data_IF_627594523552
#
_entry.id   IF_627594523552
#
_cell.length_a   1.000
_cell.length_b   1.000
_cell.length_c   1.000
_cell.angle_alpha   90.00
_cell.angle_beta   90.00
_cell.angle_gamma   90.00
#
_symmetry.space_group_name_H-M   'P 1'
#
loop_
_entity.id
_entity.type
_entity.pdbx_description
1 polymer ?
#
# COMPACT_ATOMS: atom_id res chain seq x y z
N UNK A 1 1.38 -42.24 -25.80
CA UNK A 1 2.29 -42.30 -24.38
C UNK A 1 2.20 -40.93 -23.75
N UNK A 2 1.26 -40.57 -22.66
CA UNK A 2 1.32 -39.61 -21.93
C UNK A 2 2.01 -39.73 -21.31
N UNK A 3 2.97 -39.11 -20.77
CA UNK A 3 4.19 -39.30 -19.72
C UNK A 3 3.53 -38.11 -18.68
N UNK A 4 2.51 -38.76 -17.56
CA UNK A 4 2.06 -38.43 -16.88
C UNK A 4 3.07 -37.75 -15.42
N UNK A 5 3.92 -36.96 -15.47
CA UNK A 5 4.58 -36.55 -14.60
C UNK A 5 4.54 -36.19 -13.47
N UNK A 6 4.11 -37.04 -12.22
CA UNK A 6 3.77 -36.95 -11.10
C UNK A 6 4.19 -35.93 -10.22
N UNK A 7 3.16 -35.08 -9.55
CA UNK A 7 3.92 -34.03 -9.11
C UNK A 7 4.22 -34.10 -7.70
N UNK A 8 5.74 -33.65 -8.61
CA UNK A 8 6.56 -33.55 -7.28
C UNK A 8 6.56 -34.05 -6.04
N UNK A 9 6.46 -35.10 -5.34
CA UNK A 9 6.71 -35.41 -3.74
C UNK A 9 8.02 -34.29 -3.36
N UNK A 10 6.90 -33.57 -2.44
CA UNK A 10 8.14 -32.65 -1.61
C UNK A 10 8.13 -31.16 -2.21
N UNK A 11 7.13 -30.35 -2.88
CA UNK A 11 7.40 -29.33 -2.90
C UNK A 11 6.88 -28.52 -1.65
N UNK A 12 8.37 -28.08 -0.85
CA UNK A 12 8.82 -26.85 0.00
C UNK A 12 7.44 -25.58 -0.93
N UNK A 13 7.08 -25.32 0.09
CA UNK A 13 6.71 -23.83 0.05
C UNK A 13 6.31 -23.17 -1.42
N UNK A 14 5.35 -22.76 -2.23
CA UNK A 14 5.73 -22.03 -3.49
C UNK A 14 4.81 -21.16 -3.90
N UNK A 15 4.98 -20.01 -5.05
CA UNK A 15 4.07 -19.27 -4.84
C UNK A 15 2.50 -19.66 -4.83
N UNK A 16 2.40 -20.55 -5.41
CA UNK A 16 0.65 -21.25 -6.00
C UNK A 16 0.33 -21.77 -4.52
N UNK A 17 0.74 -22.18 -3.82
CA UNK A 17 0.70 -22.75 -2.53
C UNK A 17 0.49 -22.01 -1.24
N UNK A 18 1.51 -20.80 -1.11
CA UNK A 18 2.02 -19.67 -0.36
C UNK A 18 0.55 -19.07 0.85
N UNK A 19 -0.27 -18.91 -0.09
CA UNK A 19 -1.63 -18.14 0.31
C UNK A 19 -2.22 -19.04 0.86
N UNK A 20 -2.89 -20.16 0.79
CA UNK A 20 -3.06 -21.19 1.84
C UNK A 20 -2.19 -21.96 2.84
N UNK A 21 -1.30 -22.44 2.64
CA UNK A 21 -0.09 -22.04 3.80
C UNK A 21 -0.26 -21.45 4.82
N UNK A 22 -0.15 -19.79 4.40
CA UNK A 22 0.09 -18.62 5.54
C UNK A 22 -1.52 -18.98 6.28
N UNK A 23 -2.41 -18.85 5.70
CA UNK A 23 -3.71 -19.20 6.32
C UNK A 23 -3.97 -19.93 7.03
N UNK A 24 -3.15 -21.38 6.76
CA UNK A 24 -3.53 -22.67 7.56
C UNK A 24 -2.51 -22.50 8.63
N UNK A 25 -1.00 -22.22 8.52
CA UNK A 25 -0.36 -21.53 9.63
C UNK A 25 -0.94 -20.26 10.87
N UNK A 26 -1.48 -19.18 10.35
CA UNK A 26 -2.28 -18.86 11.48
C UNK A 26 -3.55 -19.36 11.80
N UNK A 27 -4.19 -20.20 11.30
CA UNK A 27 -5.05 -21.05 11.79
C UNK A 27 -5.16 -21.48 12.44
N UNK A 28 -3.91 -22.18 12.82
CA UNK A 28 -3.72 -23.44 13.34
C UNK A 28 -2.17 -22.81 14.30
N UNK A 29 -2.23 -21.69 14.82
CA UNK A 29 -0.74 -20.70 15.21
C UNK A 29 0.68 -21.46 15.03
N UNK A 30 1.00 -21.83 14.01
CA UNK A 30 2.12 -22.16 13.43
C UNK A 30 2.99 -21.70 13.38
N UNK A 31 3.36 -21.29 14.13
CA UNK A 31 4.90 -19.80 14.46
C UNK A 31 5.86 -20.39 13.62
N UNK A 32 6.81 -21.36 13.67
CA UNK A 32 7.54 -21.89 12.59
C UNK A 32 6.69 -21.63 10.97
N UNK A 33 5.95 -22.22 11.04
CA UNK A 33 5.76 -22.12 9.36
C UNK A 33 5.57 -20.87 8.84
N UNK A 34 4.51 -19.66 9.85
CA UNK A 34 4.75 -18.48 9.18
C UNK A 34 5.98 -18.07 9.17
N UNK A 35 6.61 -17.98 9.91
CA UNK A 35 8.36 -17.83 10.04
C UNK A 35 9.00 -18.43 8.55
N UNK A 36 9.07 -19.44 8.07
CA UNK A 36 9.62 -19.88 6.81
C UNK A 36 8.47 -19.10 5.25
N UNK A 37 7.40 -19.24 5.97
CA UNK A 37 6.33 -18.37 4.73
C UNK A 37 7.06 -16.66 4.96
N UNK A 38 7.23 -16.11 5.91
CA UNK A 38 8.18 -14.42 6.25
C UNK A 38 9.44 -14.86 5.27
N UNK A 39 10.26 -16.06 5.54
CA UNK A 39 11.57 -16.06 4.96
C UNK A 39 11.55 -16.33 3.20
N UNK A 40 10.57 -17.15 2.69
CA UNK A 40 10.32 -17.37 1.18
C UNK A 40 10.25 -15.81 0.80
N UNK A 41 8.97 -14.99 1.06
CA UNK A 41 9.03 -14.04 0.74
C UNK A 41 9.93 -12.59 0.80
N UNK A 42 10.76 -13.36 1.60
CA UNK A 42 12.34 -12.46 1.58
C UNK A 42 12.76 -12.93 0.39
N UNK A 43 13.20 -13.90 0.62
CA UNK A 43 14.27 -14.26 -0.67
C UNK A 43 13.53 -14.53 -1.84
N UNK A 44 12.62 -14.50 -2.08
CA UNK A 44 12.19 -13.95 -3.61
C UNK A 44 11.30 -13.29 -3.92
N UNK A 45 11.86 -11.60 -2.90
CA UNK A 45 11.18 -10.04 -3.29
C UNK A 45 11.53 -9.64 -4.43
N UNK A 46 12.73 -10.51 -5.42
CA UNK A 46 13.19 -9.68 -6.81
C UNK A 46 12.38 -9.92 -8.04
N UNK A 47 11.19 -11.24 -7.31
CA UNK A 47 10.28 -12.22 -8.50
C UNK A 47 8.80 -11.23 -7.99
N UNK A 48 8.51 -10.62 -6.96
CA UNK A 48 7.53 -9.49 -6.33
C UNK A 48 7.54 -8.33 -6.93
N UNK A 49 6.54 -8.33 -7.95
CA UNK A 49 6.41 -6.80 -8.97
C UNK A 49 4.52 -6.31 -8.73
N UNK A 50 4.83 -5.16 -8.41
CA UNK A 50 3.45 -4.08 -8.54
C UNK A 50 2.90 -4.20 -9.83
N UNK A 51 3.48 -4.32 -10.87
CA UNK A 51 2.92 -4.16 -12.12
C UNK A 51 2.88 -5.82 -13.18
N UNK A 52 3.26 -6.75 -12.94
CA UNK A 52 3.41 -7.91 -13.48
C UNK A 52 2.27 -8.92 -12.89
N UNK A 53 1.67 -8.72 -12.11
CA UNK A 53 0.84 -9.83 -11.62
C UNK A 53 -0.03 -9.47 -11.16
N UNK A 54 -1.81 -10.13 -11.88
CA UNK A 54 -3.16 -9.85 -11.46
C UNK A 54 -3.22 -9.59 -9.48
N UNK A 55 -3.91 -8.68 -9.35
CA UNK A 55 -4.42 -8.82 -7.82
C UNK A 55 -4.18 -9.62 -7.03
N UNK A 56 -4.83 -10.98 -7.34
CA UNK A 56 -4.87 -12.36 -6.80
C UNK A 56 -3.77 -13.15 -6.63
N UNK A 57 -3.18 -13.00 -7.67
CA UNK A 57 -1.45 -13.75 -7.29
C UNK A 57 -0.80 -12.73 -6.18
N UNK A 58 0.06 -13.76 -5.38
CA UNK A 58 0.75 -13.84 -3.97
C UNK A 58 2.20 -13.09 -4.84
N UNK A 59 2.30 -12.50 -6.05
CA UNK A 59 3.41 -12.35 -6.28
C UNK A 59 3.41 -10.60 -6.52
N UNK A 60 2.01 -10.26 -6.88
CA UNK A 60 1.74 -9.00 -6.45
C UNK A 60 1.97 -8.45 -5.17
N UNK A 61 2.65 -7.19 -5.21
CA UNK A 61 3.32 -6.54 -4.39
C UNK A 61 2.09 -5.89 -3.27
N UNK A 62 0.62 -5.90 -3.67
CA UNK A 62 -0.11 -5.38 -2.57
C UNK A 62 -0.59 -6.43 -1.69
N UNK A 63 -0.82 -7.91 -2.71
CA UNK A 63 -1.23 -9.07 -1.94
C UNK A 63 0.10 -9.45 -1.12
N UNK A 64 1.31 -9.52 -1.35
CA UNK A 64 2.12 -10.16 -0.66
C UNK A 64 2.26 -8.98 0.83
N UNK A 65 2.07 -7.78 0.34
CA UNK A 65 2.20 -7.22 1.88
C UNK A 65 1.21 -7.35 2.58
N UNK A 66 -0.27 -7.95 2.01
CA UNK A 66 -1.49 -7.84 2.61
C UNK A 66 -1.02 -9.06 3.52
N UNK A 67 -1.03 -10.40 3.30
CA UNK A 67 -0.27 -11.43 3.48
C UNK A 67 0.65 -11.28 4.69
N UNK A 68 1.59 -10.39 4.43
CA UNK A 68 2.59 -10.03 5.73
C UNK A 68 2.14 -9.41 6.59
N UNK A 69 1.10 -8.35 6.73
CA UNK A 69 0.10 -7.56 7.33
C UNK A 69 -0.84 -8.07 7.95
N UNK A 70 -1.46 -9.43 7.98
CA UNK A 70 -2.46 -10.09 7.64
C UNK A 70 -2.44 -11.68 8.91
N UNK A 71 -1.21 -12.02 8.15
CA UNK A 71 -0.80 -13.59 9.25
C UNK A 71 0.21 -13.40 9.41
N UNK A 72 1.31 -12.37 8.99
CA UNK A 72 2.87 -12.19 9.76
C UNK A 72 2.97 -12.03 10.53
N UNK A 73 2.60 -11.33 11.29
CA UNK A 73 2.65 -9.94 12.54
C UNK A 73 3.72 -10.97 13.80
N UNK A 74 5.03 -10.59 12.96
CA UNK A 74 5.63 -11.33 14.18
C UNK A 74 6.66 -10.26 14.60
N UNK A 75 7.32 -10.04 15.92
CA UNK A 75 8.10 -8.73 16.54
C UNK A 75 9.33 -8.20 15.39
N UNK A 76 9.73 -9.27 14.78
CA UNK A 76 11.03 -9.56 13.94
C UNK A 76 10.39 -8.94 12.80
N UNK A 77 9.66 -8.92 12.35
CA UNK A 77 9.01 -9.10 10.79
C UNK A 77 9.38 -6.99 10.08
N UNK A 78 9.00 -6.44 11.64
CA UNK A 78 9.13 -5.08 11.46
C UNK A 78 10.34 -4.68 10.51
N UNK A 79 11.29 -5.40 10.75
CA UNK A 79 12.64 -5.76 9.46
C UNK A 79 12.43 -5.87 8.21
N UNK A 80 11.37 -6.07 7.71
CA UNK A 80 10.79 -6.49 6.39
C UNK A 80 9.37 -5.97 6.25
N UNK A 81 8.79 -5.04 6.69
CA UNK A 81 7.85 -4.11 6.54
C UNK A 81 8.49 -2.90 6.37
N UNK A 82 9.62 -2.74 7.25
CA UNK A 82 10.44 -1.39 6.38
C UNK A 82 10.79 -1.44 5.11
N UNK A 83 11.43 -2.22 4.39
CA UNK A 83 12.03 -2.40 2.93
C UNK A 83 10.44 -2.95 2.03
N UNK A 84 9.19 -3.16 2.42
CA UNK A 84 8.19 -3.17 1.71
C UNK A 84 7.65 -2.01 1.72
N UNK A 85 7.75 -0.92 2.46
CA UNK A 85 7.39 0.41 2.85
C UNK A 85 8.37 1.17 2.35
N UNK A 86 9.35 0.51 2.04
CA UNK A 86 10.78 1.11 0.92
C UNK A 86 10.26 0.98 -0.11
N UNK A 87 9.63 -0.16 -0.77
CA UNK A 87 9.71 -0.45 -1.83
C UNK A 87 8.48 0.23 -2.23
N UNK A 88 7.18 0.36 -1.45
CA UNK A 88 6.12 0.94 -2.02
C UNK A 88 6.49 2.70 -1.80
N UNK A 89 6.98 3.10 -1.01
CA UNK A 89 7.43 4.74 -0.71
C UNK A 89 8.80 4.91 -2.25
N UNK A 90 9.49 4.39 -2.64
CA UNK A 90 10.24 4.30 -3.63
C UNK A 90 9.80 4.25 -4.78
N UNK A 91 8.90 3.39 -4.97
CA UNK A 91 7.49 3.17 -6.77
C UNK A 91 7.10 4.31 -6.66
N UNK A 92 6.67 4.99 -5.03
CA UNK A 92 5.63 6.66 -5.62
C UNK A 92 6.96 7.83 -5.42
N UNK A 93 7.99 7.57 -5.00
CA UNK A 93 9.11 8.59 -5.17
C UNK A 93 9.99 7.73 -6.98
N UNK A 94 9.45 7.69 -7.11
CA UNK A 94 9.66 7.60 -8.45
C UNK A 94 10.31 8.86 -9.21
N UNK A 95 11.62 8.92 -10.12
CA UNK A 95 12.20 10.33 -9.88
C UNK A 95 12.19 11.11 -10.94
N UNK A 96 11.33 11.02 -11.26
CA UNK A 96 10.24 11.78 -12.71
C UNK A 96 9.23 11.94 -12.49
N UNK A 97 8.36 13.46 -12.39
CA UNK A 97 6.61 13.62 -11.95
C UNK A 97 6.04 12.05 -13.70
N UNK A 98 6.81 11.79 -14.53
CA UNK A 98 5.99 10.98 -15.39
C UNK A 98 5.94 9.70 -14.99
N UNK A 99 6.98 8.87 -14.50
CA UNK A 99 6.72 7.41 -13.32
C UNK A 99 5.72 7.71 -12.47
N UNK A 100 6.02 8.80 -11.68
CA UNK A 100 5.14 8.76 -10.35
C UNK A 100 3.60 9.01 -11.16
N UNK A 101 2.76 9.77 -12.21
CA UNK A 101 1.69 9.77 -12.77
C UNK A 101 1.37 8.46 -13.16
N UNK A 102 2.43 7.67 -13.88
CA UNK A 102 1.93 6.34 -14.34
C UNK A 102 1.71 5.77 -13.02
N UNK A 103 2.49 5.20 -11.98
CA UNK A 103 2.32 4.48 -10.86
C UNK A 103 0.60 4.54 -10.06
N UNK A 104 0.57 6.00 -10.20
CA UNK A 104 -0.48 6.78 -9.35
C UNK A 104 -1.96 5.96 -10.29
N UNK A 105 -1.83 6.83 -11.47
CA UNK A 105 -2.75 6.03 -12.82
C UNK A 105 -3.16 4.27 -12.87
N UNK A 106 -2.27 3.74 -12.52
CA UNK A 106 -2.33 2.14 -12.14
C UNK A 106 -3.02 1.82 -10.31
N UNK A 107 -2.49 2.65 -9.75
CA UNK A 107 -2.68 2.69 -8.53
C UNK A 107 -4.12 2.48 -8.42
N UNK A 108 -4.66 3.76 -8.99
CA UNK A 108 -5.95 4.36 -9.27
C UNK A 108 -7.05 3.54 -10.09
N UNK A 109 -6.32 2.40 -10.71
CA UNK A 109 -7.25 1.36 -11.61
C UNK A 109 -7.44 0.35 -10.99
N UNK A 110 -6.25 -0.04 -9.95
CA UNK A 110 -6.24 -0.80 -8.67
C UNK A 110 -7.82 -0.78 -8.25
N UNK A 111 -7.69 0.36 -7.30
CA UNK A 111 -8.46 0.62 -6.56
C UNK A 111 -10.02 0.81 -7.00
N UNK A 112 -10.32 0.72 -8.51
CA UNK A 112 -11.58 1.22 -8.74
C UNK A 112 -11.73 -0.58 -9.05
N UNK A 113 -11.35 -1.33 -8.64
CA UNK A 113 -11.61 -3.25 -8.76
C UNK A 113 -13.04 -3.22 -7.77
N UNK A 114 -13.75 -3.87 -7.86
CA UNK A 114 -14.62 -4.29 -6.49
C UNK A 114 -13.86 -5.62 -5.65
N UNK A 115 -13.16 -6.35 -6.27
CA UNK A 115 -12.69 -6.83 -5.23
C UNK A 115 -11.38 -6.48 -4.24
N UNK A 116 -10.93 -5.71 -4.79
CA UNK A 116 -9.94 -4.60 -3.78
C UNK A 116 -10.23 -4.64 -2.51
N UNK A 117 -11.60 -4.35 -1.85
CA UNK A 117 -11.22 -4.29 -0.32
C UNK A 117 -11.23 -5.17 0.59
N UNK A 118 -11.74 -6.40 -0.25
CA UNK A 118 -11.53 -8.05 0.19
C UNK A 118 -10.24 -8.50 0.04
N UNK A 119 -9.58 -8.54 -0.61
CA UNK A 119 -8.11 -8.79 -0.99
C UNK A 119 -7.20 -8.30 -0.24
N UNK A 120 -7.01 -7.33 -0.25
CA UNK A 120 -5.84 -6.00 0.25
C UNK A 120 -6.50 -5.95 1.66
N UNK A 121 -5.50 -6.14 2.42
CA UNK A 121 -5.54 -5.55 4.06
C UNK A 121 -6.06 -4.13 4.08
N UNK A 122 -7.06 -3.62 4.89
CA UNK A 122 -7.26 -2.13 5.24
C UNK A 122 -5.81 -1.48 5.77
N UNK A 123 -5.11 -2.21 6.81
CA UNK A 123 -3.97 -1.45 6.89
C UNK A 123 -2.90 -0.70 5.24
N UNK A 124 -2.90 -1.70 4.62
CA UNK A 124 -2.44 -1.18 3.35
C UNK A 124 -3.07 -0.37 1.93
N UNK A 125 -4.74 -0.66 2.38
CA UNK A 125 -5.38 0.07 1.66
C UNK A 125 -4.97 1.51 1.62
N UNK A 126 -4.94 2.14 3.14
CA UNK A 126 -4.90 3.10 4.34
C UNK A 126 -3.18 3.79 3.29
N UNK A 127 -2.54 2.70 3.48
CA UNK A 127 -1.41 3.09 3.20
C UNK A 127 -1.27 3.77 1.50
N UNK A 128 -1.78 2.77 0.51
CA UNK A 128 -2.10 3.14 -0.75
C UNK A 128 -2.67 4.60 -0.49
N UNK A 129 -3.90 4.89 0.15
CA UNK A 129 -4.49 6.06 -0.04
C UNK A 129 -3.65 7.35 0.53
N UNK A 130 -2.83 6.89 1.88
CA UNK A 130 -2.14 8.28 1.87
C UNK A 130 -0.98 8.23 0.70
N UNK A 131 -0.36 7.69 0.09
CA UNK A 131 0.26 7.89 -0.64
C UNK A 131 -0.16 8.32 -2.05
N UNK A 132 -1.22 8.07 -2.42
CA UNK A 132 -1.87 8.37 -3.25
C UNK A 132 -2.49 10.11 -3.30
N UNK A 133 -2.61 10.50 -1.74
CA UNK A 133 -3.25 11.64 -1.47
C UNK A 133 -2.11 12.63 -0.58
N UNK A 134 -0.66 12.39 -1.06
CA UNK A 134 0.55 12.74 -0.55
C UNK A 134 1.00 13.69 -1.35
N UNK A 135 0.38 14.09 -2.54
CA UNK A 135 0.76 14.12 -3.85
C UNK A 135 -0.56 15.04 -4.32
N UNK A 136 -1.68 15.00 -3.49
CA UNK A 136 -2.92 15.80 -3.93
C UNK A 136 -3.13 16.64 -2.75
N UNK A 137 -2.19 16.99 -1.99
CA UNK A 137 -2.09 17.81 -1.03
C UNK A 137 -1.60 18.81 -1.87
N UNK A 138 -2.23 19.84 -2.52
CA UNK A 138 -1.93 20.97 -3.25
C UNK A 138 -0.55 21.04 -2.82
N UNK A 139 0.64 21.85 -3.56
CA UNK A 139 1.21 22.46 -2.98
C UNK A 139 0.86 23.75 -2.12
N UNK A 140 0.57 23.40 -1.33
CA UNK A 140 -0.28 25.02 -0.58
C UNK A 140 0.74 25.37 -0.08
N UNK A 141 0.93 26.60 -1.03
CA UNK A 141 2.01 27.64 -0.61
C UNK A 141 2.24 28.32 0.77
N UNK A 142 3.98 28.19 0.66
CA UNK A 142 4.37 28.10 2.20
C UNK A 142 3.64 28.97 2.64
N UNK A 143 3.03 30.28 2.46
CA UNK A 143 2.36 30.94 3.02
C UNK A 143 1.14 30.59 3.76
N UNK A 144 0.27 30.09 3.05
CA UNK A 144 -1.24 28.56 3.01
C UNK A 144 -0.82 27.54 4.25
N UNK A 145 0.09 27.39 3.89
CA UNK A 145 0.90 26.11 5.15
C UNK A 145 1.01 26.89 6.27
N UNK A 146 1.56 27.90 6.21
CA UNK A 146 2.30 28.52 7.71
C UNK A 146 1.01 29.34 8.21
N UNK A 147 -0.12 29.63 7.93
CA UNK A 147 -1.30 30.29 8.25
C UNK A 147 -2.22 28.89 8.47
N UNK A 148 -2.55 27.66 8.37
CA UNK A 148 -2.69 26.57 9.01
C UNK A 148 -2.44 25.63 10.18
N UNK A 149 -1.08 25.96 10.51
CA UNK A 149 -0.31 25.83 11.37
C UNK A 149 -0.92 27.20 12.79
N UNK A 150 -1.26 28.06 12.04
CA UNK A 150 -1.54 29.03 13.34
C UNK A 150 -2.79 29.02 13.40
N UNK A 151 -3.97 28.58 12.40
CA UNK A 151 -5.17 28.58 13.02
C UNK A 151 -5.72 27.72 13.75
N UNK A 152 -4.80 26.57 13.67
CA UNK A 152 -4.96 24.99 15.12
C UNK A 152 -4.88 25.16 15.68
N UNK A 153 -4.63 26.83 16.51
CA UNK A 153 -4.56 26.99 18.25
C UNK A 153 -5.85 28.50 18.24
N UNK A 154 -6.29 28.35 17.89
CA UNK A 154 -7.08 29.86 17.65
C UNK A 154 -8.80 29.63 17.55
N UNK A 155 -9.60 29.32 18.32
CA UNK A 155 -10.92 29.06 18.18
C UNK A 155 -11.92 30.34 18.21
N UNK A 156 -10.61 31.83 17.88
CA UNK A 156 -11.64 33.08 18.42
C UNK A 156 -10.72 34.02 17.39
N UNK A 157 -10.66 33.30 16.26
CA UNK A 157 -10.01 34.67 15.41
C UNK A 157 -11.31 35.24 14.36
N UNK A 158 -12.38 36.02 14.44
CA UNK A 158 -12.52 37.44 13.67
C UNK A 158 -12.65 37.04 11.79
N UNK A 159 -13.83 37.21 11.64
CA UNK A 159 -13.59 37.50 9.93
C UNK A 159 -12.69 38.52 9.00
N UNK A 160 -11.57 37.97 9.14
CA UNK A 160 -10.96 39.04 8.07
C UNK A 160 -10.61 37.72 7.19
N UNK A 161 -11.18 37.86 6.37
CA UNK A 161 -10.54 37.13 4.19
C UNK A 161 -8.97 37.52 4.21
N UNK A 162 -8.19 36.20 4.65
CA UNK A 162 -6.65 36.70 4.02
C UNK A 162 -6.63 36.01 2.82
N UNK A 163 -6.50 36.85 2.08
CA UNK A 163 -6.23 36.65 0.17
C UNK A 163 -4.64 35.98 0.39
N UNK A 164 -5.06 34.23 0.25
CA UNK A 164 -3.51 34.11 -0.45
C UNK A 164 -3.41 34.49 -1.20
N UNK A 165 -1.79 35.16 -1.23
CA UNK A 165 -1.42 36.04 -3.01
C UNK A 165 -0.85 35.09 -3.71
N UNK A 166 -1.42 33.85 -3.29
CA UNK A 166 -1.30 32.64 -4.75
C UNK A 166 -1.72 32.58 -5.55
N UNK A 167 -2.93 33.36 -5.83
CA UNK A 167 -3.94 33.70 -6.49
C UNK A 167 -4.63 32.02 -6.63
N UNK A 168 -4.85 31.28 -5.74
CA UNK A 168 -5.42 30.32 -5.42
C UNK A 168 -6.68 30.70 -5.01
N UNK A 169 -8.05 30.60 -5.65
CA UNK A 169 -9.51 30.85 -5.18
C UNK A 169 -10.37 29.80 -4.45
N UNK A 170 -9.96 29.76 -3.25
CA UNK A 170 -10.36 29.16 -2.69
C UNK A 170 -12.31 28.74 -2.26
N UNK A 171 -12.51 30.18 -3.24
CA UNK A 171 -14.32 30.12 -2.54
C UNK A 171 -14.89 28.98 -2.98
N UNK A 172 -15.05 27.99 -3.80
CA UNK A 172 -15.85 27.07 -4.05
C UNK A 172 -15.02 25.61 -3.61
N UNK A 173 -14.94 25.04 -2.04
CA UNK A 173 -15.21 23.73 -1.95
C UNK A 173 -16.40 23.23 -1.20
N UNK A 174 -16.66 22.32 -1.87
CA UNK A 174 -18.33 21.94 -1.32
C UNK A 174 -18.11 21.41 -0.10
N UNK A 175 -18.91 22.11 1.02
CA UNK A 175 -19.31 21.30 2.04
C UNK A 175 -20.01 20.61 2.15
N UNK A 176 -19.10 18.68 1.69
CA UNK A 176 -19.30 17.86 2.61
C UNK A 176 -18.46 16.37 2.13
N UNK A 177 -17.31 16.34 2.91
CA UNK A 177 -16.67 14.70 2.93
C UNK A 177 -16.50 14.81 4.44
N UNK A 178 -18.08 14.08 5.22
CA UNK A 178 -17.81 13.06 6.05
C UNK A 178 -17.58 12.21 6.27
N UNK A 179 -16.13 11.61 6.84
CA UNK A 179 -15.65 10.30 7.09
C UNK A 179 -16.83 9.68 8.20
#
# INVERSE_FOLDING_TARGET
>A
MLETEGPAEGALLCWDNLKAVVQLADKYDMAAVRCICASFLSIHRAEIGLLVHDLNSPKNDLNAASLIDRYLTYPKLESFLAPVNQVISKSLQASSATEANKVVSRLRKLTDMPDYPELINTSVQTRVLKALTRDLVPVVCPWCQKASRLWGSASDANDKAFECKCGANFGNLPHRWTL
#
